data_IF_889327567669
#
_entry.id   IF_889327567669
#
_cell.length_a   1.000
_cell.length_b   1.000
_cell.length_c   1.000
_cell.angle_alpha   90.00
_cell.angle_beta   90.00
_cell.angle_gamma   90.00
#
_symmetry.space_group_name_H-M   'P 1'
#
loop_
_entity.id
_entity.type
_entity.pdbx_description
1 polymer ?
#
# COMPACT_ATOMS: atom_id res chain seq x y z
N UNK A 1 9.91 -1.28 -4.49
CA UNK A 1 11.27 -2.03 -4.53
C UNK A 1 11.31 -3.25 -4.95
N UNK A 2 11.59 -4.42 -4.03
CA UNK A 2 11.87 -5.93 -4.59
C UNK A 2 10.38 -6.38 -5.76
N UNK A 3 9.33 -6.16 -5.12
CA UNK A 3 8.35 -6.33 -6.08
C UNK A 3 8.02 -5.54 -7.07
N UNK A 4 8.51 -4.83 -7.83
CA UNK A 4 8.39 -3.60 -8.90
C UNK A 4 9.86 -4.71 -9.42
N UNK A 5 11.18 -4.78 -8.91
CA UNK A 5 12.33 -5.37 -9.83
C UNK A 5 12.14 -6.64 -10.41
N UNK A 6 11.11 -7.67 -9.04
CA UNK A 6 10.93 -8.81 -9.63
C UNK A 6 9.58 -9.20 -10.85
N UNK A 7 9.31 -7.70 -10.95
CA UNK A 7 7.91 -7.85 -11.45
C UNK A 7 8.19 -8.70 -12.90
N UNK A 8 6.85 -9.47 -13.11
CA UNK A 8 7.07 -9.91 -14.99
C UNK A 8 5.40 -9.83 -15.13
N UNK A 9 5.42 -10.94 -16.69
CA UNK A 9 4.32 -11.23 -16.84
C UNK A 9 3.42 -12.02 -15.96
N UNK A 10 3.83 -12.56 -15.23
CA UNK A 10 3.22 -13.83 -14.49
C UNK A 10 3.22 -13.35 -13.06
N UNK A 11 4.00 -12.54 -12.46
CA UNK A 11 4.24 -11.78 -11.07
C UNK A 11 4.01 -10.39 -10.86
N UNK A 12 2.83 -9.62 -10.57
CA UNK A 12 1.94 -8.37 -10.84
C UNK A 12 1.60 -8.30 -9.41
N UNK A 13 2.28 -9.21 -8.36
CA UNK A 13 2.36 -8.60 -6.83
C UNK A 13 2.20 -6.69 -6.48
N UNK A 14 3.00 -6.22 -7.48
CA UNK A 14 3.79 -4.54 -7.45
C UNK A 14 2.78 -3.91 -7.32
N UNK A 15 1.25 -4.60 -7.99
CA UNK A 15 -0.12 -3.65 -8.39
C UNK A 15 -0.68 -3.22 -6.89
N UNK A 16 -0.94 -4.07 -5.99
CA UNK A 16 -0.95 -4.01 -4.72
C UNK A 16 0.11 -3.24 -3.98
N UNK A 17 1.35 -3.71 -3.88
CA UNK A 17 2.13 -2.86 -2.85
C UNK A 17 2.50 -1.65 -3.37
N UNK A 18 2.50 -0.83 -4.52
CA UNK A 18 3.16 -0.09 -5.15
C UNK A 18 1.96 1.31 -4.82
N UNK A 19 0.57 0.63 -4.96
CA UNK A 19 -0.15 1.78 -4.53
C UNK A 19 -0.30 1.75 -3.28
N UNK A 20 -0.03 1.12 -2.19
CA UNK A 20 0.03 1.37 -0.86
C UNK A 20 0.63 1.89 -0.16
N UNK A 21 2.43 1.47 -0.51
CA UNK A 21 3.38 2.06 -0.39
C UNK A 21 3.17 3.66 -0.41
N UNK A 22 2.56 4.02 -1.97
CA UNK A 22 3.04 5.21 -1.81
C UNK A 22 2.03 6.13 -1.18
N UNK A 23 0.77 5.30 -1.35
CA UNK A 23 -0.01 6.48 -0.10
C UNK A 23 0.38 6.71 1.47
N UNK A 24 0.54 5.52 1.41
CA UNK A 24 1.20 5.86 3.42
C UNK A 24 2.16 6.45 3.45
N UNK A 25 2.96 6.04 2.67
CA UNK A 25 4.63 7.03 2.60
C UNK A 25 4.29 8.53 2.71
N UNK A 26 3.74 8.38 1.44
CA UNK A 26 3.32 10.30 0.95
C UNK A 26 2.69 10.83 2.57
N UNK A 27 1.05 10.58 3.00
CA UNK A 27 0.74 10.90 3.97
C UNK A 27 1.44 10.99 5.16
N UNK A 28 2.17 9.83 5.62
CA UNK A 28 3.05 9.82 6.58
C UNK A 28 4.47 10.90 6.74
N UNK A 29 4.71 10.90 5.28
CA UNK A 29 5.87 12.75 5.30
C UNK A 29 5.10 13.78 5.12
N UNK A 30 3.57 14.04 5.03
CA UNK A 30 3.11 15.02 5.98
C UNK A 30 2.86 15.35 6.82
N UNK A 31 2.59 14.55 7.71
CA UNK A 31 2.29 14.24 9.07
C UNK A 31 3.49 14.53 9.94
N UNK A 32 5.02 13.78 9.32
CA UNK A 32 6.36 14.00 9.85
C UNK A 32 6.63 15.61 9.63
N UNK A 33 6.46 16.08 8.69
CA UNK A 33 6.95 17.76 8.44
C UNK A 33 5.92 18.50 9.42
N UNK A 34 4.91 17.87 9.75
CA UNK A 34 3.83 18.67 10.36
C UNK A 34 4.66 18.82 11.64
N UNK A 35 4.86 17.73 12.23
CA UNK A 35 5.21 17.28 13.95
C UNK A 35 6.54 18.03 13.56
N UNK A 36 7.58 18.36 12.65
CA UNK A 36 8.53 19.10 12.77
C UNK A 36 8.26 20.60 12.81
N UNK A 37 7.79 20.96 12.17
CA UNK A 37 7.12 22.22 11.81
C UNK A 37 6.95 22.66 13.77
N UNK A 38 6.14 21.94 14.45
CA UNK A 38 5.93 22.40 15.76
C UNK A 38 7.88 22.48 16.51
N UNK A 39 8.74 21.70 16.58
CA UNK A 39 9.75 21.82 16.71
C UNK A 39 11.08 23.19 16.14
N UNK A 40 10.23 23.40 15.05
CA UNK A 40 11.15 24.60 14.26
C UNK A 40 10.79 26.02 14.54
N UNK A 41 9.35 25.76 14.57
CA UNK A 41 8.72 27.21 14.60
C UNK A 41 8.75 28.14 13.95
N UNK A 42 8.88 29.39 14.19
CA UNK A 42 8.79 30.27 12.91
C UNK A 42 9.67 30.41 12.25
N UNK A 43 10.41 29.91 12.90
CA UNK A 43 11.97 29.54 11.45
C UNK A 43 11.64 28.65 10.18
N UNK A 44 10.88 28.15 10.56
CA UNK A 44 10.52 26.68 9.41
C UNK A 44 9.41 27.52 8.25
N UNK A 45 8.93 28.96 8.52
CA UNK A 45 8.64 29.96 7.62
C UNK A 45 9.62 31.11 6.52
N UNK A 46 10.76 30.44 7.32
CA UNK A 46 12.24 31.55 6.39
C UNK A 46 12.05 31.11 4.80
N UNK A 47 11.35 31.93 3.89
CA UNK A 47 11.91 31.71 2.22
C UNK A 47 12.66 30.88 1.99
N UNK A 48 13.59 31.09 2.24
CA UNK A 48 14.96 30.86 2.15
C UNK A 48 15.58 29.67 2.34
N UNK A 49 14.74 28.71 3.63
CA UNK A 49 14.83 27.69 4.77
C UNK A 49 14.56 26.73 3.46
N UNK A 50 15.63 25.47 3.60
CA UNK A 50 15.49 24.20 3.15
C UNK A 50 13.86 23.67 3.18
N UNK A 51 13.86 23.85 4.49
CA UNK A 51 12.52 23.23 5.27
C UNK A 51 11.23 23.69 4.92
N UNK A 52 10.84 24.76 4.53
CA UNK A 52 9.83 25.45 3.78
C UNK A 52 9.55 24.40 2.51
N UNK A 53 10.56 24.76 1.77
CA UNK A 53 10.93 24.00 0.73
C UNK A 53 10.32 22.98 0.62
N UNK A 54 11.06 22.06 1.23
CA UNK A 54 10.71 20.75 1.61
C UNK A 54 9.11 20.29 2.31
N UNK A 55 8.45 21.06 3.07
CA UNK A 55 7.38 21.27 3.76
C UNK A 55 5.95 21.30 2.57
N UNK A 56 6.28 22.38 1.27
CA UNK A 56 5.28 22.33 0.66
C UNK A 56 5.68 21.53 -0.33
N UNK A 57 6.82 20.87 -1.17
CA UNK A 57 6.91 20.17 -1.54
C UNK A 57 6.37 18.42 -1.36
N UNK A 58 6.25 18.80 -0.37
CA UNK A 58 5.66 16.84 0.83
C UNK A 58 4.56 16.92 0.11
N UNK A 59 3.93 18.41 0.40
CA UNK A 59 2.17 17.96 -0.04
C UNK A 59 1.41 18.46 -0.74
N UNK A 60 2.45 17.84 -2.07
CA UNK A 60 2.07 17.91 -3.58
C UNK A 60 2.76 16.28 -3.42
N UNK A 61 2.84 15.66 -3.03
CA UNK A 61 3.15 13.66 -3.43
C UNK A 61 2.18 13.23 -2.81
N UNK A 62 1.35 13.22 -2.16
CA UNK A 62 0.17 12.55 -2.02
C UNK A 62 -0.89 12.42 -2.98
N UNK A 63 -0.77 13.59 -3.88
CA UNK A 63 -1.33 14.07 -5.02
C UNK A 63 -1.15 13.78 -6.67
N UNK A 64 -0.26 13.49 -6.53
CA UNK A 64 0.62 13.36 -7.96
C UNK A 64 0.60 11.61 -7.87
N UNK A 65 0.06 11.56 -9.48
CA UNK A 65 -0.11 10.35 -10.16
C UNK A 65 -0.75 9.59 -9.32
N UNK A 66 -2.10 9.96 -9.00
CA UNK A 66 -3.12 9.73 -8.04
C UNK A 66 -2.92 9.66 -6.89
N UNK A 67 -3.91 9.89 -5.88
CA UNK A 67 -4.49 10.75 -5.04
C UNK A 67 -4.53 9.34 -3.91
N UNK A 68 -4.35 9.46 -2.68
CA UNK A 68 -4.54 8.82 -1.79
C UNK A 68 -5.69 7.86 -1.81
N UNK A 69 -7.04 8.33 -2.35
CA UNK A 69 -8.23 7.91 -2.62
C UNK A 69 -7.98 6.77 -3.89
N UNK A 70 -7.53 6.78 -4.90
CA UNK A 70 -7.69 6.65 -6.30
C UNK A 70 -6.52 5.21 -5.86
N UNK A 71 -5.58 5.67 -4.88
CA UNK A 71 -4.41 4.86 -4.64
C UNK A 71 -5.15 3.17 -3.50
N UNK A 72 -6.21 3.98 -2.60
CA UNK A 72 -7.00 3.22 -1.60
C UNK A 72 -7.51 2.12 -2.65
N UNK A 73 -8.81 2.63 -3.70
CA UNK A 73 -9.64 2.33 -4.66
C UNK A 73 -8.55 1.27 -5.69
N UNK A 74 -7.99 0.99 -5.87
CA UNK A 74 -6.81 -0.04 -6.73
C UNK A 74 -6.63 -1.03 -5.84
N UNK A 75 -6.18 -0.38 -4.43
CA UNK A 75 -5.54 -1.53 -3.24
C UNK A 75 -6.57 -2.59 -3.34
N UNK A 76 -8.02 -2.25 -3.15
CA UNK A 76 -9.32 -2.61 -2.90
C UNK A 76 -9.74 -4.14 -3.72
N UNK A 77 -8.97 -4.19 -4.99
CA UNK A 77 -9.14 -5.14 -6.23
C UNK A 77 -8.62 -5.92 -6.00
N UNK A 78 -7.82 -5.91 -4.85
CA UNK A 78 -7.08 -7.49 -4.65
C UNK A 78 -7.46 -7.79 -2.99
N UNK A 79 -8.11 -7.41 -2.12
CA UNK A 79 -8.50 -7.68 -0.85
C UNK A 79 -8.90 -9.01 -0.77
N UNK A 80 -10.01 -9.51 -1.82
CA UNK A 80 -11.08 -10.75 -1.48
C UNK A 80 -9.62 -11.73 -1.89
N UNK A 81 -8.72 -11.80 -2.78
CA UNK A 81 -7.59 -12.70 -2.83
C UNK A 81 -6.53 -12.59 -1.35
N UNK A 82 -5.87 -11.05 -1.43
CA UNK A 82 -4.83 -11.62 -0.75
C UNK A 82 -6.12 -12.03 0.91
N UNK A 83 -6.86 -11.64 0.91
CA UNK A 83 -7.31 -12.66 2.87
C UNK A 83 -7.73 -13.89 2.68
N UNK A 84 -8.62 -14.07 1.35
CA UNK A 84 -9.56 -15.35 1.65
C UNK A 84 -8.83 -16.61 0.46
N UNK A 85 -7.66 -16.19 -0.93
CA UNK A 85 -6.89 -17.08 -1.52
C UNK A 85 -5.49 -17.10 -0.99
N UNK A 86 -4.73 -17.29 -0.17
CA UNK A 86 -3.77 -17.14 -0.28
C UNK A 86 -2.82 -18.22 -0.77
N UNK A 87 -2.11 -18.31 -1.34
CA UNK A 87 -1.20 -19.49 -2.09
C UNK A 87 0.16 -19.20 -2.08
N UNK A 88 1.33 -20.62 -1.98
CA UNK A 88 2.18 -20.82 -1.78
C UNK A 88 2.69 -20.14 -3.20
N UNK A 89 3.31 -18.75 -3.25
CA UNK A 89 3.89 -18.19 -3.92
C UNK A 89 5.53 -18.08 -3.73
N UNK A 90 6.40 -18.13 -5.10
CA UNK A 90 7.86 -18.22 -4.73
C UNK A 90 8.13 -16.75 -4.25
N UNK A 91 9.68 -17.10 -3.22
CA UNK A 91 10.32 -16.00 -2.61
C UNK A 91 10.24 -14.47 -3.47
N UNK A 92 10.53 -13.39 -2.88
CA UNK A 92 11.02 -12.43 -4.10
C UNK A 92 12.71 -12.33 -4.07
N UNK A 93 13.03 -12.41 -5.25
CA UNK A 93 14.61 -12.38 -5.57
C UNK A 93 14.64 -11.27 -4.88
N UNK A 94 15.84 -11.05 -3.76
CA UNK A 94 16.61 -9.96 -3.19
C UNK A 94 17.63 -9.11 -4.57
N UNK A 95 17.30 -7.99 -5.19
CA UNK A 95 18.43 -7.05 -5.76
C UNK A 95 19.65 -6.92 -5.05
N UNK A 96 20.38 -7.48 -5.14
CA UNK A 96 21.50 -7.42 -5.14
C UNK A 96 22.62 -6.32 -6.05
N UNK A 97 21.87 -5.64 -7.36
CA UNK A 97 22.60 -4.66 -8.13
C UNK A 97 21.26 -3.43 -8.38
N UNK A 98 22.04 -2.67 -7.07
CA UNK A 98 20.75 -1.26 -7.25
C UNK A 98 20.73 -1.09 -8.49
N UNK A 99 22.05 -0.43 -9.42
CA UNK A 99 21.89 0.15 -10.79
C UNK A 99 21.39 -0.53 -11.88
N UNK A 100 20.71 -2.16 -11.85
CA UNK A 100 20.06 -2.89 -12.27
C UNK A 100 18.93 -2.07 -12.22
N UNK A 101 17.78 -1.42 -14.16
CA UNK A 101 16.68 -1.11 -14.15
C UNK A 101 16.22 -1.90 -15.56
N UNK A 102 16.56 -2.86 -15.39
CA UNK A 102 15.97 -3.72 -16.59
C UNK A 102 14.74 -4.81 -16.07
N UNK A 103 13.99 -4.55 -14.72
CA UNK A 103 13.01 -4.73 -14.60
C UNK A 103 11.71 -3.91 -14.91
N UNK A 104 12.07 -2.63 -15.78
CA UNK A 104 11.35 -1.57 -16.30
C UNK A 104 10.70 -2.46 -17.36
N UNK A 105 11.04 -2.95 -18.06
CA UNK A 105 10.86 -3.68 -19.47
C UNK A 105 10.17 -4.84 -19.29
N UNK A 106 10.24 -5.44 -18.12
CA UNK A 106 9.89 -6.63 -17.80
C UNK A 106 8.62 -7.49 -17.95
N UNK A 107 8.34 -5.90 -17.54
CA UNK A 107 6.77 -5.95 -16.36
C UNK A 107 5.40 -6.40 -17.11
N UNK A 108 5.68 -6.03 -18.56
CA UNK A 108 4.48 -6.65 -19.51
C UNK A 108 3.42 -5.58 -19.34
N UNK A 109 2.50 -5.83 -20.05
CA UNK A 109 0.88 -5.00 -19.77
C UNK A 109 0.50 -5.24 -18.40
N UNK A 110 -0.27 -4.08 -17.59
CA UNK A 110 -0.79 -3.80 -16.31
C UNK A 110 -2.12 -4.37 -16.72
N UNK A 111 -2.41 -4.72 -17.50
CA UNK A 111 -4.16 -4.41 -17.83
C UNK A 111 -4.41 -6.29 -18.14
N UNK A 112 -3.21 -7.07 -18.54
CA UNK A 112 -3.48 -8.26 -18.80
C UNK A 112 -3.12 -9.09 -16.92
N UNK A 113 -3.60 -10.49 -16.96
CA UNK A 113 -3.66 -11.59 -16.05
C UNK A 113 -3.38 -10.64 -14.42
N UNK A 114 -4.02 -9.78 -14.48
CA UNK A 114 -4.95 -9.02 -13.09
C UNK A 114 -5.43 -10.32 -12.27
N UNK A 115 -6.50 -11.44 -12.83
CA UNK A 115 -7.19 -12.04 -12.32
C UNK A 115 -6.06 -13.67 -11.74
N UNK A 116 -5.28 -13.40 -12.54
CA UNK A 116 -4.11 -14.34 -11.90
C UNK A 116 -3.04 -14.08 -10.84
N UNK A 117 -3.06 -12.85 -10.19
CA UNK A 117 -2.48 -12.25 -8.86
C UNK A 117 -2.75 -13.39 -7.82
N UNK A 118 -1.59 -14.07 -7.05
CA UNK A 118 -1.69 -14.77 -5.43
C UNK A 118 -0.88 -13.93 -4.63
N UNK A 119 -1.16 -14.13 -3.54
CA UNK A 119 -0.74 -13.38 -2.42
C UNK A 119 -0.24 -14.51 -1.24
N UNK A 120 0.77 -14.36 -1.23
CA UNK A 120 1.44 -15.20 0.55
C UNK A 120 0.37 -15.07 1.51
N UNK A 121 0.33 -16.62 2.05
CA UNK A 121 -0.61 -16.25 3.03
C UNK A 121 0.57 -15.43 4.26
N UNK A 122 -0.13 -14.17 4.51
CA UNK A 122 0.37 -13.05 5.70
C UNK A 122 0.43 -13.68 7.17
N UNK A 123 -0.29 -14.91 7.49
CA UNK A 123 -0.14 -15.56 8.75
C UNK A 123 1.46 -16.32 8.74
N UNK A 124 1.62 -16.93 7.84
CA UNK A 124 3.53 -17.25 8.17
C UNK A 124 3.91 -16.42 8.46
N UNK A 125 4.37 -15.09 8.31
CA UNK A 125 4.88 -13.84 8.86
C UNK A 125 4.63 -13.47 9.95
N UNK A 126 3.10 -13.32 10.13
CA UNK A 126 2.84 -13.05 11.20
C UNK A 126 2.84 -14.14 12.94
N UNK A 127 2.81 -15.51 12.40
CA UNK A 127 2.99 -16.52 13.33
C UNK A 127 4.85 -16.87 13.49
N UNK A 128 5.45 -16.33 12.60
CA UNK A 128 6.96 -16.29 13.21
C UNK A 128 7.18 -15.07 14.42
N UNK A 129 6.53 -13.69 14.33
CA UNK A 129 6.91 -13.06 15.22
C UNK A 129 6.56 -12.81 16.47
N UNK A 130 7.22 -12.80 17.40
CA UNK A 130 7.01 -12.46 19.03
C UNK A 130 6.71 -11.35 19.18
N UNK A 131 6.35 -10.84 18.53
CA UNK A 131 5.51 -9.26 19.77
C UNK A 131 4.23 -9.17 19.75
N UNK A 132 3.79 -8.92 20.97
CA UNK A 132 2.57 -9.03 21.56
C UNK A 132 1.60 -8.61 20.90
N UNK A 133 1.65 -7.60 20.20
CA UNK A 133 0.46 -6.64 19.44
C UNK A 133 0.64 -7.09 17.79
N UNK A 134 1.34 -8.41 17.70
CA UNK A 134 0.89 -9.03 16.42
C UNK A 134 -0.15 -9.90 16.49
N UNK A 135 -0.17 -10.53 17.74
CA UNK A 135 -1.11 -11.36 17.52
C UNK A 135 -2.78 -10.70 17.79
N UNK A 136 -2.57 -9.86 18.14
CA UNK A 136 -3.46 -8.58 18.38
C UNK A 136 -3.84 -8.05 17.03
N UNK A 137 -3.42 -8.08 16.38
CA UNK A 137 -3.29 -7.63 14.64
C UNK A 137 -3.96 -8.78 13.99
N UNK A 138 -3.69 -9.92 14.71
CA UNK A 138 -3.78 -10.95 13.19
C UNK A 138 -5.61 -11.55 14.19
N UNK A 139 -5.87 -11.38 15.44
CA UNK A 139 -7.15 -11.38 15.73
C UNK A 139 -8.94 -10.49 15.23
N UNK A 140 -7.71 -9.12 15.24
CA UNK A 140 -8.59 -7.97 14.63
C UNK A 140 -8.92 -7.98 12.83
N UNK A 141 -7.61 -9.04 12.45
CA UNK A 141 -7.65 -9.41 10.57
C UNK A 141 -9.04 -10.43 10.47
N UNK A 142 -8.67 -11.16 11.44
CA UNK A 142 -10.48 -12.43 11.62
C UNK A 142 -11.11 -12.05 11.95
N UNK A 143 -11.53 -10.63 12.71
CA UNK A 143 -12.82 -9.88 13.14
C UNK A 143 -13.56 -9.68 11.49
N UNK A 144 -12.18 -8.65 11.15
CA UNK A 144 -12.50 -8.32 9.92
C UNK A 144 -12.87 -8.69 8.39
N UNK A 145 -12.03 -10.20 8.44
CA UNK A 145 -12.76 -11.25 7.13
C UNK A 145 -14.44 -11.72 7.57
N UNK A 146 -14.15 -11.60 8.64
CA UNK A 146 -16.11 -12.14 9.26
C UNK A 146 -16.51 -11.03 8.95
N UNK A 147 -16.50 -9.85 8.98
CA UNK A 147 -17.41 -8.82 9.16
C UNK A 147 -17.43 -8.10 7.42
N UNK A 148 -16.28 -8.61 6.58
CA UNK A 148 -16.45 -8.73 5.10
C UNK A 148 -17.48 -9.50 4.77
N UNK A 149 -17.20 -10.98 5.02
CA UNK A 149 -18.82 -12.17 4.85
C UNK A 149 -19.66 -12.27 5.27
N UNK A 150 -19.86 -11.59 5.83
CA UNK A 150 -21.72 -11.06 6.72
C UNK A 150 -22.05 -10.19 6.01
N UNK A 151 -21.24 -9.08 6.18
CA UNK A 151 -21.96 -7.87 5.76
C UNK A 151 -21.13 -7.53 3.91
N UNK A 152 -21.49 -8.91 3.18
CA UNK A 152 -21.04 -8.90 1.77
C UNK A 152 -21.97 -7.21 1.41
N UNK A 153 -20.94 -6.82 0.31
CA UNK A 153 -21.58 -5.48 -0.14
C UNK A 153 -22.30 -5.37 -1.29
N UNK A 154 -23.18 -5.30 -1.57
CA UNK A 154 -24.58 -5.48 -2.31
C UNK A 154 -23.43 -4.29 -3.55
N UNK A 155 -24.31 -4.74 -5.12
CA UNK A 155 -23.86 -3.70 -6.16
C UNK A 155 -24.07 -2.19 -5.73
N UNK A 156 -24.56 -1.65 -4.92
CA UNK A 156 -24.82 0.07 -4.51
C UNK A 156 -23.57 0.39 -4.13
N UNK A 157 -23.52 -0.75 -3.08
CA UNK A 157 -21.96 -0.09 -2.11
C UNK A 157 -21.46 -0.31 -2.38
N UNK A 158 -20.78 -1.66 -3.46
CA UNK A 158 -19.92 -1.37 -4.14
C UNK A 158 -19.38 -0.28 -5.44
N UNK A 159 -20.13 0.64 -5.73
CA UNK A 159 -20.12 1.64 -6.58
C UNK A 159 -20.25 2.91 -5.55
N UNK A 160 -20.44 2.98 -4.27
CA UNK A 160 -20.24 4.09 -3.26
C UNK A 160 -18.90 4.51 -2.92
N UNK A 161 -18.36 5.27 -3.21
CA UNK A 161 -17.27 5.79 -2.97
C UNK A 161 -16.93 5.77 -1.17
N UNK A 162 -17.33 6.89 -0.84
CA UNK A 162 -17.17 6.85 0.88
C UNK A 162 -17.05 5.38 1.32
N UNK A 163 -18.34 4.53 0.94
CA UNK A 163 -17.85 3.03 1.40
C UNK A 163 -17.10 2.37 1.29
N UNK A 164 -16.44 2.60 -0.04
CA UNK A 164 -15.27 2.11 -0.71
C UNK A 164 -14.12 2.57 0.27
N UNK A 165 -13.81 3.71 0.11
CA UNK A 165 -13.08 4.43 1.00
C UNK A 165 -12.68 3.76 2.13
N UNK A 166 -13.84 3.92 3.47
CA UNK A 166 -13.87 3.14 5.10
C UNK A 166 -13.23 1.84 5.05
N UNK A 167 -13.61 0.99 3.79
CA UNK A 167 -13.48 -0.49 3.72
C UNK A 167 -11.79 -0.26 3.43
N UNK A 168 -11.23 0.65 2.56
CA UNK A 168 -10.12 0.50 2.37
C UNK A 168 -9.27 0.82 3.25
N UNK A 169 -9.62 1.50 3.64
CA UNK A 169 -8.76 2.32 5.27
C UNK A 169 -8.38 1.19 5.97
N UNK A 170 -9.46 0.00 6.19
CA UNK A 170 -9.29 -1.06 7.21
C UNK A 170 -8.83 -2.17 6.56
N UNK A 171 -8.53 -2.32 5.43
CA UNK A 171 -7.86 -3.01 4.86
C UNK A 171 -6.02 -2.70 4.31
#
# INVERSE_FOLDING_TARGET
>A
SDYMRAASEDDKRYLLYNPMVKMKVTIQGEEVVNLLWDVIAAKGFEKDGYFEMAARDIRGLPKLEGTAQVNMVLIMKFMDKFFFEPSPYPDLPRQKSPGNDSFMFAQGSTSKGQNRIQFHDFNIAYNQSKLPNVKIFQSQIEVFKKFLKEAAPDKAQTRDLDFMLNVGELF
#
